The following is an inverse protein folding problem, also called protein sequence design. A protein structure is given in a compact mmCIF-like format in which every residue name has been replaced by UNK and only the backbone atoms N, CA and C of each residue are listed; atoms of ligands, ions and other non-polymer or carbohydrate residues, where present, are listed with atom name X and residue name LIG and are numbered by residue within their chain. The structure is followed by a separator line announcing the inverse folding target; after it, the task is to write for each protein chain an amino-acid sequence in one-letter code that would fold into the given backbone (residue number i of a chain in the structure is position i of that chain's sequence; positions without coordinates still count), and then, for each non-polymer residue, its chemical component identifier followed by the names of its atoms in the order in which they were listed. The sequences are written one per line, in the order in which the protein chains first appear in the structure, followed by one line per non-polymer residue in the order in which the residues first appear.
data_IF_874289385276
#
_entry.id   IF_874289385276
#
_cell.length_a   1.000
_cell.length_b   1.000
_cell.length_c   1.000
_cell.angle_alpha   90.00
_cell.angle_beta   90.00
_cell.angle_gamma   90.00
#
_symmetry.space_group_name_H-M   'P 1'
#
loop_
_entity.id
_entity.type
_entity.pdbx_description
1 polymer ?
#
# COMPACT_ATOMS: atom_id res chain seq x y z
N UNK A 1 -4.03 13.59 -13.48
CA UNK A 1 -4.06 11.66 -13.95
C UNK A 1 -3.92 11.37 -12.45
N UNK A 2 -5.26 11.23 -12.12
CA UNK A 2 -5.49 10.11 -10.90
C UNK A 2 -6.58 8.82 -11.32
N UNK A 3 -6.28 8.89 -12.54
CA UNK A 3 -7.02 7.47 -13.34
C UNK A 3 -6.60 6.34 -13.67
N UNK A 4 -5.70 6.12 -13.72
CA UNK A 4 -5.33 4.35 -13.92
C UNK A 4 -5.52 3.50 -12.78
N UNK A 5 -5.79 3.88 -11.91
CA UNK A 5 -5.60 2.90 -10.30
C UNK A 5 -7.35 2.69 -10.08
N UNK A 6 -8.13 3.56 -10.01
CA UNK A 6 -9.43 3.20 -10.31
C UNK A 6 -10.10 2.87 -10.83
N UNK A 7 -9.67 2.80 -12.02
CA UNK A 7 -10.21 2.41 -13.39
C UNK A 7 -10.03 1.05 -13.86
N UNK A 8 -8.96 0.16 -13.46
CA UNK A 8 -8.76 -1.08 -13.70
C UNK A 8 -9.22 -2.37 -12.53
N UNK A 9 -9.96 -2.05 -11.27
CA UNK A 9 -10.06 -2.42 -10.56
C UNK A 9 -11.87 -2.84 -10.33
N UNK A 10 -12.37 -3.42 -11.31
CA UNK A 10 -13.59 -4.46 -11.32
C UNK A 10 -13.72 -4.98 -10.30
N UNK A 11 -14.21 -4.95 -9.48
CA UNK A 11 -15.07 -6.00 -8.03
C UNK A 11 -13.60 -7.17 -7.86
N UNK A 12 -12.40 -6.57 -7.60
CA UNK A 12 -11.13 -7.85 -7.34
C UNK A 12 -10.73 -8.22 -5.90
N UNK A 13 -11.21 -7.47 -5.23
CA UNK A 13 -10.38 -6.82 -4.16
C UNK A 13 -11.57 -6.98 -2.65
N UNK A 14 -11.81 -7.87 -2.09
CA UNK A 14 -12.89 -8.34 -0.77
C UNK A 14 -12.28 -8.17 0.41
N UNK A 15 -11.30 -7.81 0.71
CA UNK A 15 -10.32 -8.20 1.91
C UNK A 15 -9.47 -7.57 2.32
N UNK A 16 -8.90 -5.98 3.20
CA UNK A 16 -8.28 -5.17 3.08
C UNK A 16 -7.68 -5.19 4.32
N UNK A 17 -6.56 -5.20 4.81
CA UNK A 17 -5.70 -5.24 5.90
C UNK A 17 -4.67 -4.19 5.83
N UNK A 18 -4.90 -3.41 7.61
CA UNK A 18 -4.46 -2.22 7.71
C UNK A 18 -2.91 -3.03 8.37
N UNK A 19 -1.70 -2.38 8.04
CA UNK A 19 -0.36 -2.86 9.42
C UNK A 19 -0.10 -1.52 10.12
N UNK A 20 0.18 -1.90 11.23
CA UNK A 20 0.53 -0.90 12.07
C UNK A 20 2.04 -0.29 11.89
N UNK A 21 2.45 1.51 11.70
CA UNK A 21 3.75 1.85 11.36
C UNK A 21 4.91 1.18 11.79
N UNK A 22 4.83 1.01 12.81
CA UNK A 22 5.85 0.42 13.75
C UNK A 22 6.16 -0.93 13.62
N UNK A 23 6.04 -1.38 12.13
CA UNK A 23 6.18 -2.53 11.44
C UNK A 23 7.38 -2.46 11.05
N UNK A 24 7.25 -1.17 10.32
CA UNK A 24 8.93 -1.29 9.46
C UNK A 24 9.66 -0.70 10.42
N UNK A 25 9.68 -0.55 11.52
CA UNK A 25 10.80 -0.43 12.67
C UNK A 25 11.58 -1.77 13.11
N UNK A 26 10.81 -2.83 12.64
CA UNK A 26 11.48 -3.94 13.17
C UNK A 26 12.44 -4.29 12.36
N UNK A 27 14.27 -4.35 12.62
CA UNK A 27 15.12 -4.77 11.76
C UNK A 27 15.21 -6.36 11.42
N UNK A 28 14.30 -6.95 12.59
CA UNK A 28 14.40 -8.76 12.19
C UNK A 28 13.05 -9.18 11.02
N UNK A 29 13.24 -9.81 9.70
CA UNK A 29 12.70 -9.69 9.20
C UNK A 29 11.33 -11.08 9.96
N UNK A 30 11.70 -11.96 10.41
CA UNK A 30 10.43 -13.10 11.16
C UNK A 30 9.65 -12.01 11.99
N UNK A 31 9.88 -10.61 12.57
CA UNK A 31 8.96 -10.17 13.47
C UNK A 31 7.84 -9.26 12.29
N UNK A 32 9.07 -9.11 11.16
CA UNK A 32 7.80 -8.35 10.42
C UNK A 32 7.12 -8.78 9.67
N UNK A 33 7.38 -10.44 9.62
CA UNK A 33 6.95 -11.17 9.16
C UNK A 33 5.67 -11.87 9.44
N UNK A 34 5.80 -11.96 10.66
CA UNK A 34 4.79 -12.29 11.95
C UNK A 34 3.34 -10.86 11.78
N UNK A 35 3.52 -9.87 11.66
CA UNK A 35 2.40 -8.32 11.05
C UNK A 35 1.74 -9.22 9.94
N UNK A 36 2.47 -9.53 8.56
CA UNK A 36 1.66 -9.45 7.25
C UNK A 36 1.59 -11.00 7.19
N UNK A 37 1.81 -12.22 7.73
CA UNK A 37 1.46 -13.26 7.70
C UNK A 37 0.76 -13.98 8.99
N UNK A 38 0.04 -13.22 9.34
CA UNK A 38 -0.56 -13.42 10.69
C UNK A 38 -1.58 -14.50 10.21
N UNK A 39 -2.76 -15.43 10.83
CA UNK A 39 -3.91 -16.39 10.44
C UNK A 39 -5.24 -15.18 10.14
N UNK A 40 -5.22 -14.07 9.83
CA UNK A 40 -5.64 -13.24 9.38
C UNK A 40 -5.28 -12.63 7.97
N UNK A 41 -3.77 -12.60 8.19
CA UNK A 41 -2.94 -11.48 6.53
C UNK A 41 -2.24 -12.62 5.73
N UNK A 42 -1.71 -13.80 6.48
CA UNK A 42 -1.94 -15.03 5.93
C UNK A 42 -1.16 -14.79 3.95
N UNK A 43 -0.13 -13.69 3.88
CA UNK A 43 0.66 -13.87 2.64
C UNK A 43 0.88 -15.60 2.16
N UNK A 44 1.21 -16.58 2.86
CA UNK A 44 1.28 -17.68 2.99
C UNK A 44 0.18 -18.57 2.19
N UNK A 45 -1.13 -17.91 2.48
CA UNK A 45 -2.17 -18.51 1.79
C UNK A 45 -3.38 -17.04 1.12
N UNK A 46 -2.78 -16.60 0.38
CA UNK A 46 -3.15 -15.02 0.19
C UNK A 46 -4.64 -15.55 -0.95
N UNK A 47 -6.03 -14.64 -0.65
CA UNK A 47 -7.00 -14.78 -1.75
C UNK A 47 -6.50 -14.17 -2.80
N UNK A 48 -6.41 -14.10 -4.07
CA UNK A 48 -6.19 -12.84 -5.27
C UNK A 48 -6.95 -11.92 -4.91
N UNK A 49 -8.04 -11.45 -3.68
CA UNK A 49 -8.76 -10.74 -3.85
C UNK A 49 -8.07 -9.77 -2.45
N UNK A 50 -6.87 -10.54 -1.87
CA UNK A 50 -6.65 -9.14 -0.88
C UNK A 50 -5.73 -7.76 -1.28
N UNK A 51 -6.08 -7.06 -0.68
CA UNK A 51 -5.10 -5.68 -0.13
C UNK A 51 -4.20 -5.50 0.76
N UNK A 52 -3.17 -5.17 1.13
CA UNK A 52 -2.61 -4.89 2.36
C UNK A 52 -2.02 -3.52 2.04
N UNK A 53 -2.30 -2.50 3.28
CA UNK A 53 -2.08 -0.71 3.41
C UNK A 53 -1.47 -0.76 4.15
N UNK A 54 -0.39 -0.36 4.04
CA UNK A 54 1.28 0.09 4.41
C UNK A 54 1.44 1.38 4.63
N UNK A 55 1.45 2.26 5.61
CA UNK A 55 1.75 3.47 6.19
C UNK A 55 3.30 3.73 6.74
N UNK A 56 3.69 4.59 5.72
CA UNK A 56 5.37 4.70 5.88
C UNK A 56 5.88 6.06 6.23
N UNK A 57 6.27 5.67 7.40
CA UNK A 57 6.79 7.21 7.48
C UNK A 57 8.67 6.93 7.21
N UNK A 58 8.67 8.24 6.61
CA UNK A 58 10.08 8.82 5.95
C UNK A 58 10.43 10.20 6.53
N UNK A 59 12.03 10.39 7.00
CA UNK A 59 12.29 11.87 6.94
C UNK A 59 13.58 12.22 5.85
N UNK A 60 13.28 12.58 4.76
CA UNK A 60 14.24 13.13 4.07
C UNK A 60 14.68 14.39 4.22
N UNK A 61 13.84 15.36 4.32
CA UNK A 61 14.03 16.96 4.99
C UNK A 61 13.62 17.25 5.93
N UNK A 62 12.24 16.75 5.59
CA UNK A 62 11.22 16.44 6.35
C UNK A 62 10.57 15.47 7.08
N UNK A 63 10.05 15.56 7.97
CA UNK A 63 9.40 13.95 9.12
C UNK A 63 8.18 14.13 7.85
N UNK A 64 7.69 12.98 7.61
CA UNK A 64 6.55 13.18 6.08
C UNK A 64 5.73 12.02 6.06
N UNK A 65 4.40 11.54 5.84
CA UNK A 65 3.71 10.08 5.79
C UNK A 65 3.88 10.28 4.61
N UNK A 66 3.95 9.12 3.45
CA UNK A 66 3.57 8.17 2.56
C UNK A 66 3.08 6.89 3.08
N UNK A 67 2.41 6.32 1.68
CA UNK A 67 1.93 4.73 2.20
C UNK A 67 2.26 3.82 1.09
N UNK A 68 1.92 2.57 0.95
CA UNK A 68 2.22 1.25 -0.06
C UNK A 68 0.67 0.93 -0.04
N UNK A 69 0.35 -0.24 -0.44
CA UNK A 69 -0.37 -0.63 -1.25
C UNK A 69 -0.39 -1.85 -1.92
N UNK A 70 -0.29 -3.61 -1.20
CA UNK A 70 0.06 -4.50 -1.81
C UNK A 70 -0.84 -4.78 -2.24
N UNK A 71 -1.04 -5.47 -3.42
CA UNK A 71 -2.21 -5.29 -4.10
C UNK A 71 -1.99 -7.49 -4.81
N UNK A 72 -2.54 -8.03 -4.36
CA UNK A 72 -1.99 -9.37 -4.63
C UNK A 72 -2.40 -9.76 -6.03
N UNK A 73 -3.96 -9.26 -6.29
CA UNK A 73 -4.77 -9.42 -7.72
C UNK A 73 -4.20 -8.76 -8.88
N UNK A 74 -3.77 -7.62 -8.54
CA UNK A 74 -3.29 -7.06 -9.50
C UNK A 74 -1.75 -7.27 -9.77
N UNK A 75 -1.15 -7.78 -8.84
CA UNK A 75 0.48 -8.31 -8.84
C UNK A 75 1.03 -7.32 -8.55
N UNK A 76 0.78 -6.08 -8.11
CA UNK A 76 1.32 -4.67 -8.00
C UNK A 76 1.81 -4.36 -6.39
N UNK A 77 2.81 -3.68 -5.78
CA UNK A 77 2.88 -2.88 -4.92
C UNK A 77 2.85 -1.46 -5.34
N UNK A 78 1.58 -0.41 -4.93
CA UNK A 78 1.62 0.97 -5.16
C UNK A 78 1.70 1.78 -4.28
N UNK A 79 3.03 2.34 -4.37
CA UNK A 79 3.52 3.54 -3.68
C UNK A 79 3.31 4.57 -4.20
N UNK A 80 3.10 5.70 -2.91
CA UNK A 80 2.85 6.73 -2.87
C UNK A 80 2.85 7.59 -2.10
N UNK A 81 2.95 8.92 -2.57
CA UNK A 81 3.53 10.39 -1.99
C UNK A 81 2.64 11.42 -1.80
N UNK A 82 1.81 12.01 -1.27
CA UNK A 82 0.82 12.84 -1.14
C UNK A 82 1.51 14.33 -1.89
N UNK A 83 2.86 14.43 -1.21
CA UNK A 83 3.79 16.00 -1.41
C UNK A 83 4.19 15.58 -3.00
N UNK A 84 3.65 14.01 -4.13
CA UNK A 84 4.57 13.81 -5.51
C UNK A 84 5.87 14.09 -5.65
N UNK A 85 6.72 14.41 -4.64
CA UNK A 85 8.17 14.33 -4.67
C UNK A 85 8.78 12.79 -4.76
N UNK A 86 9.39 13.17 -5.99
CA UNK A 86 10.21 12.17 -6.64
C UNK A 86 11.41 11.15 -5.18
N UNK A 87 11.75 12.39 -4.83
CA UNK A 87 12.82 12.17 -3.74
C UNK A 87 12.21 11.38 -2.51
N UNK A 88 11.24 11.75 -2.35
CA UNK A 88 10.43 11.00 -1.35
C UNK A 88 9.73 9.68 -2.16
N UNK A 89 9.70 9.43 -3.39
CA UNK A 89 9.00 8.24 -3.60
C UNK A 89 10.14 7.73 -3.49
N UNK A 90 11.22 8.03 -3.58
CA UNK A 90 12.67 6.83 -4.02
C UNK A 90 12.99 6.56 -2.29
N UNK A 91 13.01 7.23 -1.39
CA UNK A 91 12.83 6.96 -0.07
C UNK A 91 11.86 6.18 0.42
N UNK A 92 10.60 6.02 -0.52
CA UNK A 92 9.61 4.97 0.20
C UNK A 92 10.14 3.93 -0.81
N UNK A 93 9.99 3.83 -2.07
CA UNK A 93 10.97 2.71 -2.81
C UNK A 93 11.91 1.86 -1.89
N UNK A 94 12.65 2.61 -1.51
CA UNK A 94 14.06 1.75 -1.03
C UNK A 94 13.62 0.99 0.14
N UNK A 95 12.70 1.59 1.11
CA UNK A 95 12.34 1.13 2.49
C UNK A 95 11.26 -0.18 2.09
N UNK A 96 10.30 -0.47 1.00
CA UNK A 96 9.58 -1.40 0.04
C UNK A 96 10.40 -2.55 -0.07
N UNK A 97 11.52 -2.46 -1.06
CA UNK A 97 12.91 -3.07 -1.73
C UNK A 97 13.34 -3.35 -0.18
N UNK A 98 13.71 -2.85 0.64
CA UNK A 98 14.41 -3.13 1.54
C UNK A 98 13.73 -3.75 2.74
N UNK A 99 12.46 -3.86 3.21
CA UNK A 99 12.11 -4.04 4.22
C UNK A 99 10.55 -4.92 4.03
N UNK A 100 10.07 -4.68 2.35
CA UNK A 100 9.12 -5.39 2.43
C UNK A 100 8.87 -6.54 1.22
N UNK A 101 9.75 -6.23 0.02
CA UNK A 101 9.91 -7.20 -0.97
C UNK A 101 10.70 -8.13 -0.39
N UNK A 102 11.40 -8.68 0.75
CA UNK A 102 11.84 -9.86 0.96
C UNK A 102 11.08 -10.88 1.57
N UNK A 103 10.08 -10.08 1.86
CA UNK A 103 9.13 -10.76 2.48
C UNK A 103 7.76 -11.57 1.72
N UNK A 104 7.67 -10.52 0.86
CA UNK A 104 6.83 -11.13 0.03
C UNK A 104 7.00 -11.70 -1.50
N UNK A 105 8.50 -11.63 -1.95
CA UNK A 105 9.17 -12.20 -3.37
C UNK A 105 9.33 -13.33 -2.37
N UNK A 106 9.18 -14.22 -1.60
CA UNK A 106 9.56 -15.02 -0.96
C UNK A 106 8.24 -16.22 -1.85
N UNK A 107 7.33 -15.54 -1.69
CA UNK A 107 5.91 -16.18 -2.16
C UNK A 107 5.15 -15.82 -3.45
N UNK A 108 5.33 -14.21 -3.64
CA UNK A 108 4.90 -13.39 -4.96
C UNK A 108 5.55 -13.04 -5.66
N UNK A 109 5.77 -12.90 -6.72
CA UNK A 109 6.82 -11.86 -8.06
C UNK A 109 5.91 -10.74 -8.06
N UNK A 110 5.77 -9.56 -7.49
CA UNK A 110 4.96 -8.53 -7.53
C UNK A 110 5.70 -7.11 -8.03
N UNK A 111 5.29 -6.31 -8.97
CA UNK A 111 5.97 -5.39 -9.73
C UNK A 111 5.65 -4.00 -9.12
N UNK A 112 6.49 -2.83 -8.47
CA UNK A 112 6.83 -1.77 -7.64
C UNK A 112 5.85 -1.18 -8.48
N UNK A 113 4.91 -0.29 -8.16
CA UNK A 113 4.35 1.11 -9.30
C UNK A 113 4.04 2.61 -8.47
N UNK A 114 4.69 3.39 -8.97
CA UNK A 114 4.59 5.09 -8.21
C UNK A 114 3.01 5.34 -8.56
N UNK A 115 2.40 5.80 -7.77
CA UNK A 115 0.85 6.06 -7.72
C UNK A 115 1.19 8.01 -7.33
N UNK A 116 0.20 8.99 -8.16
CA UNK A 116 0.19 10.30 -8.22
C UNK A 116 -1.21 10.43 -7.81
N UNK A 117 -1.49 9.90 -6.97
CA UNK A 117 -2.76 10.35 -6.35
C UNK A 117 -2.80 11.37 -5.75
N UNK A 118 -3.59 12.37 -5.09
CA UNK A 118 -4.37 13.33 -4.61
C UNK A 118 -2.43 14.16 -4.30
N UNK A 119 -3.20 15.83 -4.20
CA UNK A 119 -1.95 16.96 -4.56
C UNK A 119 -2.22 18.07 -2.86
N UNK A 120 -0.75 17.75 -1.77
CA UNK A 120 -0.85 18.47 -1.06
C UNK A 120 0.21 19.11 -1.56
N UNK A 121 -0.36 20.59 -1.30
CA UNK A 121 0.06 21.88 -1.47
C UNK A 121 0.63 22.41 -0.47
N UNK A 122 0.34 22.58 0.70
CA UNK A 122 0.95 22.90 1.99
C UNK A 122 0.44 22.21 3.24
N UNK A 123 0.86 21.97 4.21
CA UNK A 123 0.84 21.64 5.56
C UNK A 123 0.87 20.08 6.02
N UNK A 124 0.67 20.12 7.48
CA UNK A 124 1.02 19.04 8.23
C UNK A 124 0.08 17.43 7.69
N UNK A 125 -0.34 17.63 6.71
CA UNK A 125 -2.06 16.64 6.95
C UNK A 125 -1.70 15.81 5.82
N UNK A 126 0.05 15.06 5.62
CA UNK A 126 0.45 14.00 5.22
C UNK A 126 -0.15 12.47 5.29
N UNK A 127 -0.59 12.56 6.77
CA UNK A 127 -1.11 11.27 7.11
C UNK A 127 -2.71 11.36 6.61
N UNK A 128 -3.36 12.71 6.87
CA UNK A 128 -4.63 12.43 6.38
C UNK A 128 -4.87 11.92 5.15
N UNK A 129 -4.23 12.47 3.74
CA UNK A 129 -4.02 12.10 2.52
C UNK A 129 -3.66 10.51 2.38
N UNK A 130 -2.90 9.98 3.00
CA UNK A 130 -2.10 8.76 3.44
C UNK A 130 -3.96 8.15 4.03
N UNK A 131 -4.38 8.29 4.71
CA UNK A 131 -5.47 7.50 5.17
C UNK A 131 -6.83 7.70 4.29
N UNK A 132 -6.95 8.76 3.65
CA UNK A 132 -8.33 9.06 2.30
C UNK A 132 -7.76 8.08 1.44
N UNK A 133 -6.48 8.40 0.56
CA UNK A 133 -6.01 7.12 -0.12
C UNK A 133 -6.23 5.42 0.28
N UNK A 134 -5.77 5.01 1.45
CA UNK A 134 -6.05 3.93 1.71
C UNK A 134 -7.75 3.21 1.68
N UNK A 135 -8.35 4.64 2.53
CA UNK A 135 -10.11 4.53 2.13
C UNK A 135 -10.27 4.37 0.77
N UNK A 136 -9.83 5.02 -0.02
CA UNK A 136 -10.65 5.13 -1.46
C UNK A 136 -10.35 3.23 -1.85
N UNK A 137 -8.85 3.41 -1.57
CA UNK A 137 -8.40 1.56 -1.85
C UNK A 137 -9.78 0.65 -1.14
N UNK A 138 -9.84 1.23 -0.33
CA UNK A 138 -10.92 0.42 0.45
C UNK A 138 -12.33 0.38 0.24
N UNK A 139 -12.59 1.28 -0.30
CA UNK A 139 -14.25 1.46 -0.82
C UNK A 139 -14.19 1.20 -1.96
N UNK A 140 -13.46 1.53 -3.15
CA UNK A 140 -13.97 1.11 -4.52
C UNK A 140 -13.84 -0.16 -4.52
N UNK A 141 -13.37 -0.79 -3.59
CA UNK A 141 -13.36 -2.38 -3.35
C UNK A 141 -14.84 -3.52 -3.75
N UNK A 142 -15.74 -2.32 -3.40
CA UNK A 142 -16.95 -3.58 -3.54
C UNK A 142 -18.07 -3.04 -4.63
N UNK A 143 -17.74 -2.02 -5.74
CA UNK A 143 -18.99 -1.81 -6.79
C UNK A 143 -18.62 -2.55 -7.79
N UNK A 144 -18.81 -3.89 -7.87
CA UNK A 144 -18.99 -4.99 -9.21
C UNK A 144 -20.07 -5.76 -8.64
N UNK A 145 -20.44 -5.80 -7.56
CA UNK A 145 -21.92 -6.00 -7.40
C UNK A 145 -23.30 -5.39 -7.35
N UNK A 146 -24.01 -5.07 -8.12
CA UNK A 146 -25.36 -4.14 -8.33
C UNK A 146 -25.68 -4.00 -9.33
N UNK A 147 -25.40 -4.77 -10.72
CA UNK A 147 -26.42 -4.61 -11.90
C UNK A 147 -26.82 -6.05 -12.58
N UNK A 148 -27.08 -6.89 -11.66
CA UNK A 148 -28.24 -7.92 -12.47
C UNK A 148 -29.87 -7.36 -11.78
N UNK A 149 -30.53 -6.82 -12.54
CA UNK A 149 -32.03 -7.36 -12.80
C UNK A 149 -32.59 -6.98 -14.52
#
# INVERSE_FOLDING_TARGET
MVDVWIRVRDGRISDVHVVDSVFLGFEIDADRARMIDTNLCGMSKVAATRAILVPIYIAVDIRHWCGATIDFGSKFIWIYDPKRRNDYLDEVEAIVLRKLVPLIEKTWALTIRRLSAWYLDVGHNCGVFVVETFLNVATNTKQGEMLQT
#
